data_IF_714790627482
#
_entry.id   IF_714790627482
#
_cell.length_a   1.000
_cell.length_b   1.000
_cell.length_c   1.000
_cell.angle_alpha   90.00
_cell.angle_beta   90.00
_cell.angle_gamma   90.00
#
_symmetry.space_group_name_H-M   'P 1'
#
loop_
_entity.id
_entity.type
_entity.pdbx_description
1 polymer ?
#
# COMPACT_ATOMS: atom_id res chain seq x y z
N UNK A 1 21.82 9.30 -3.97
CA UNK A 1 20.44 8.81 -4.36
C UNK A 1 20.44 7.09 -4.24
N UNK A 2 19.87 6.67 -3.57
CA UNK A 2 20.23 5.35 -3.50
C UNK A 2 18.70 4.73 -4.32
N UNK A 3 18.88 4.54 -5.34
CA UNK A 3 18.12 3.99 -6.39
C UNK A 3 17.80 2.54 -6.25
N UNK A 4 16.84 1.70 -6.33
CA UNK A 4 16.49 0.10 -6.40
C UNK A 4 18.01 -0.27 -7.40
N UNK A 5 18.19 -1.63 -6.52
CA UNK A 5 19.14 -2.45 -7.74
C UNK A 5 18.66 -3.02 -9.05
N UNK A 6 19.13 -2.77 -10.34
CA UNK A 6 19.09 -3.04 -10.81
C UNK A 6 17.96 -4.07 -11.35
N UNK A 7 18.72 -5.31 -10.73
CA UNK A 7 17.37 -6.83 -10.99
C UNK A 7 15.95 -6.26 -10.46
N UNK A 8 16.09 -5.85 -9.05
CA UNK A 8 14.89 -5.24 -8.42
C UNK A 8 14.21 -4.49 -8.85
N UNK A 9 14.35 -3.68 -9.81
CA UNK A 9 13.70 -2.43 -11.25
C UNK A 9 13.22 -3.25 -12.09
N UNK A 10 14.13 -3.98 -12.47
CA UNK A 10 13.54 -5.07 -13.67
C UNK A 10 12.41 -6.01 -13.31
N UNK A 11 12.22 -6.56 -11.93
CA UNK A 11 11.35 -7.27 -11.02
C UNK A 11 10.03 -6.59 -11.35
N UNK A 12 10.56 -4.94 -10.78
CA UNK A 12 9.02 -4.10 -10.34
C UNK A 12 8.55 -3.77 -11.37
N UNK A 13 9.42 -3.38 -12.56
CA UNK A 13 8.65 -3.09 -14.05
C UNK A 13 7.90 -4.35 -14.59
N UNK A 14 7.73 -5.58 -14.39
CA UNK A 14 7.73 -6.57 -14.85
C UNK A 14 6.28 -6.73 -13.84
N UNK A 15 6.46 -6.82 -12.71
CA UNK A 15 5.38 -6.93 -11.40
C UNK A 15 4.54 -6.20 -11.95
N UNK A 16 3.29 -6.75 -12.51
CA UNK A 16 1.49 -6.65 -12.05
C UNK A 16 1.40 -6.19 -10.86
N UNK A 17 1.00 -5.10 -10.27
CA UNK A 17 0.31 -4.94 -8.87
C UNK A 17 -1.12 -4.57 -9.20
N UNK A 18 -1.54 -5.72 -8.32
CA UNK A 18 -3.18 -6.11 -7.72
C UNK A 18 -3.82 -5.08 -6.47
N UNK A 19 -4.47 -4.14 -6.94
CA UNK A 19 -5.12 -3.64 -5.73
C UNK A 19 -6.55 -3.72 -5.43
N UNK A 20 -6.43 -4.02 -4.26
CA UNK A 20 -7.91 -4.36 -4.20
C UNK A 20 -8.47 -3.39 -2.75
N UNK A 21 -9.86 -2.68 -2.59
CA UNK A 21 -10.06 -2.11 -2.11
C UNK A 21 -11.46 -2.53 -1.61
N UNK A 22 -11.54 -3.09 -0.08
CA UNK A 22 -12.47 -3.16 1.09
C UNK A 22 -13.29 -1.91 1.97
N UNK A 23 -14.69 -1.33 1.54
CA UNK A 23 -15.25 -0.80 2.01
C UNK A 23 -15.53 -1.94 3.63
N UNK A 24 -15.04 -1.51 5.38
CA UNK A 24 -15.43 -2.27 5.73
C UNK A 24 -16.59 -1.80 6.67
N UNK A 25 -16.61 -0.27 6.59
CA UNK A 25 -17.63 0.62 7.28
C UNK A 25 -17.46 1.96 6.66
N UNK A 26 -19.03 2.99 7.38
CA UNK A 26 -18.94 4.44 6.40
C UNK A 26 -17.00 4.92 6.48
N UNK A 27 -15.76 5.10 7.50
CA UNK A 27 -15.27 5.21 7.55
C UNK A 27 -14.38 4.55 7.67
N UNK A 28 -14.00 3.30 7.42
CA UNK A 28 -13.09 2.66 7.41
C UNK A 28 -12.76 1.52 6.55
N UNK A 29 -11.65 1.67 5.78
CA UNK A 29 -11.44 0.52 4.68
C UNK A 29 -10.47 -0.12 4.86
N UNK A 30 -10.24 -1.24 3.78
CA UNK A 30 -9.05 -1.88 4.07
C UNK A 30 -8.56 -2.02 2.30
N UNK A 31 -7.41 -1.95 2.23
CA UNK A 31 -6.33 -2.12 0.78
C UNK A 31 -5.97 -3.54 0.98
N UNK A 32 -6.11 -3.91 0.01
CA UNK A 32 -5.36 -5.31 -0.22
C UNK A 32 -4.20 -4.62 -1.27
N UNK A 33 -2.78 -4.90 -0.75
CA UNK A 33 -1.69 -4.61 -2.22
C UNK A 33 -1.20 -5.62 -2.67
N UNK A 34 -0.97 -6.50 -3.82
CA UNK A 34 -0.58 -7.35 -4.09
C UNK A 34 0.50 -7.52 -5.34
N UNK A 35 1.32 -8.44 -5.89
CA UNK A 35 1.87 -8.29 -6.79
C UNK A 35 0.64 -9.77 -7.50
N UNK A 36 0.21 -9.63 -8.78
CA UNK A 36 0.31 -10.90 -9.90
C UNK A 36 0.65 -12.47 -9.61
N UNK A 37 0.42 -13.42 -9.15
CA UNK A 37 1.04 -14.44 -8.65
C UNK A 37 1.79 -14.85 -7.81
N UNK A 38 2.15 -13.29 -6.92
CA UNK A 38 3.07 -13.82 -5.74
C UNK A 38 2.04 -13.78 -4.50
N UNK A 39 2.33 -14.76 -4.12
CA UNK A 39 1.09 -14.76 -2.72
C UNK A 39 0.79 -14.33 -1.24
N UNK A 40 2.26 -13.37 -1.00
CA UNK A 40 2.34 -12.71 -0.28
C UNK A 40 2.09 -10.92 -0.88
N UNK A 41 0.62 -10.64 -0.24
CA UNK A 41 0.17 -9.44 -0.23
C UNK A 41 -0.02 -8.97 0.92
N UNK A 42 0.11 -7.58 1.09
CA UNK A 42 0.02 -6.66 1.98
C UNK A 42 -1.55 -5.97 2.43
N UNK A 43 -2.07 -6.35 3.53
CA UNK A 43 -3.26 -5.84 3.96
C UNK A 43 -2.76 -4.40 4.74
N UNK A 44 -3.94 -3.26 4.10
CA UNK A 44 -3.50 -2.34 5.11
C UNK A 44 -4.86 -1.93 5.41
N UNK A 45 -5.38 -1.52 6.78
CA UNK A 45 -6.77 -1.26 7.43
C UNK A 45 -6.46 0.60 7.68
N UNK A 46 -7.25 1.58 7.23
CA UNK A 46 -7.53 2.45 7.42
C UNK A 46 -9.04 3.01 7.82
N UNK A 47 -8.64 4.40 9.22
CA UNK A 47 -9.88 4.71 9.20
C UNK A 47 -9.76 6.40 8.81
N UNK A 48 -10.48 6.35 8.03
CA UNK A 48 -10.07 8.48 7.88
C UNK A 48 -10.11 9.30 8.86
N UNK A 49 -9.39 10.07 8.95
CA UNK A 49 -9.10 11.31 9.98
C UNK A 49 -8.43 10.52 10.78
N UNK A 50 -8.28 9.39 10.80
CA UNK A 50 -7.19 8.72 12.06
C UNK A 50 -5.58 8.33 11.61
N UNK A 51 -4.83 9.06 12.19
CA UNK A 51 -3.37 8.74 11.58
C UNK A 51 -3.14 6.73 12.03
N UNK A 52 -2.28 6.16 11.18
CA UNK A 52 -2.25 4.85 11.02
C UNK A 52 -0.73 5.03 10.75
N UNK A 53 -0.19 3.67 11.65
CA UNK A 53 1.60 3.41 11.37
C UNK A 53 0.87 1.82 9.71
N UNK A 54 1.83 2.60 8.60
CA UNK A 54 1.84 1.96 7.71
C UNK A 54 3.73 1.54 7.37
N UNK A 55 4.06 0.48 6.84
CA UNK A 55 5.87 0.51 6.10
C UNK A 55 5.80 0.89 5.27
N UNK A 56 6.86 1.49 4.79
CA UNK A 56 7.12 1.83 3.03
C UNK A 56 7.40 0.12 2.45
N UNK A 57 7.29 0.10 0.73
CA UNK A 57 7.77 -0.03 -0.21
C UNK A 57 8.65 -1.11 0.52
N UNK A 58 10.17 -0.97 1.00
CA UNK A 58 11.24 -1.04 1.23
C UNK A 58 10.96 -1.44 3.31
N UNK A 59 9.78 -1.20 3.92
CA UNK A 59 9.73 -1.79 5.15
C UNK A 59 9.87 -0.55 6.29
N UNK A 60 10.61 0.38 5.82
CA UNK A 60 10.60 1.39 6.90
C UNK A 60 9.08 2.22 7.25
N UNK A 61 8.98 1.97 8.74
CA UNK A 61 7.72 2.36 9.59
C UNK A 61 7.77 4.47 9.05
N UNK A 62 6.70 4.46 8.46
CA UNK A 62 5.70 5.34 8.00
C UNK A 62 4.19 5.93 8.94
N UNK A 63 3.98 6.92 9.45
CA UNK A 63 2.89 7.28 9.72
C UNK A 63 2.30 8.39 8.49
N UNK A 64 0.95 7.51 7.93
CA UNK A 64 0.02 8.25 7.52
C UNK A 64 -1.22 8.65 8.10
N UNK A 65 -1.86 9.88 7.25
CA UNK A 65 -3.12 10.33 7.42
C UNK A 65 -3.96 10.25 6.22
N UNK A 66 -5.07 9.45 6.17
CA UNK A 66 -6.16 9.23 4.56
C UNK A 66 -7.22 10.53 5.35
N UNK A 67 -7.03 11.79 4.93
CA UNK A 67 -8.47 12.16 4.03
C UNK A 67 -9.41 12.70 2.96
N UNK A 68 -10.21 12.64 3.12
CA UNK A 68 -11.52 12.83 1.98
C UNK A 68 -10.95 14.41 1.63
N UNK A 69 -10.37 14.58 0.64
CA UNK A 69 -10.77 15.45 -0.63
C UNK A 69 -11.97 15.93 -1.15
N UNK A 70 -13.04 17.05 -0.25
CA UNK A 70 -14.07 17.15 -1.02
C UNK A 70 -13.35 18.32 -2.27
N UNK A 71 -13.74 18.45 -3.04
CA UNK A 71 -13.67 19.45 -4.28
C UNK A 71 -14.98 20.91 -3.70
#
# INVERSE_FOLDING_TARGET
MAGLPAEKKEWYRAARTEIEYKKLSDDTWEINVGIVGVPKGRTFKFKFGQTYESASIDGSPMQRLLAVCTN
#
